data_IF_678431731641
#
_entry.id   IF_678431731641
#
_cell.length_a   1.000
_cell.length_b   1.000
_cell.length_c   1.000
_cell.angle_alpha   90.00
_cell.angle_beta   90.00
_cell.angle_gamma   90.00
#
_symmetry.space_group_name_H-M   'P 1'
#
loop_
_entity.id
_entity.type
_entity.pdbx_description
1 polymer ?
#
# COMPACT_ATOMS: atom_id res chain seq x y z
N UNK A 1 -14.01 -19.52 -18.13
CA UNK A 1 -12.43 -20.39 -18.38
C UNK A 1 -12.38 -20.06 -16.82
N UNK A 2 -13.05 -22.00 -16.58
CA UNK A 2 -13.23 -22.13 -15.00
C UNK A 2 -12.00 -22.08 -14.12
N UNK A 3 -12.47 -22.57 -12.75
CA UNK A 3 -11.25 -22.34 -12.03
C UNK A 3 -10.56 -23.58 -11.20
N UNK A 4 -10.38 -24.38 -12.16
CA UNK A 4 -9.75 -25.79 -13.01
C UNK A 4 -8.20 -25.64 -13.12
N UNK A 5 -7.88 -24.59 -14.16
CA UNK A 5 -6.73 -24.40 -14.48
C UNK A 5 -5.72 -23.28 -13.29
N UNK A 6 -6.18 -22.96 -12.00
CA UNK A 6 -5.45 -22.25 -11.27
C UNK A 6 -4.84 -23.11 -10.12
N UNK A 7 -5.30 -24.45 -10.20
CA UNK A 7 -5.41 -25.42 -8.73
C UNK A 7 -3.68 -26.30 -9.37
N UNK A 8 -2.97 -25.98 -10.87
CA UNK A 8 -1.87 -26.60 -11.03
C UNK A 8 -0.27 -26.01 -10.37
N UNK A 9 -0.33 -25.14 -10.23
CA UNK A 9 0.97 -24.17 -10.00
C UNK A 9 0.96 -24.73 -8.67
N UNK A 10 2.34 -25.16 -8.18
CA UNK A 10 3.23 -25.28 -6.42
C UNK A 10 3.04 -23.96 -6.26
N UNK A 11 2.40 -23.56 -4.98
CA UNK A 11 3.30 -22.56 -4.61
C UNK A 11 5.06 -22.80 -4.44
N UNK A 12 5.62 -21.98 -5.15
CA UNK A 12 7.12 -21.71 -4.91
C UNK A 12 7.22 -21.90 -3.46
N UNK A 13 8.75 -22.48 -2.72
CA UNK A 13 9.06 -22.03 -1.88
C UNK A 13 8.72 -20.58 -0.74
N UNK A 14 8.47 -20.86 0.61
CA UNK A 14 8.41 -19.51 1.08
C UNK A 14 10.02 -18.80 0.78
N UNK A 15 10.21 -17.76 0.70
CA UNK A 15 11.22 -17.16 1.04
C UNK A 15 11.85 -17.32 2.52
N UNK A 16 12.99 -17.59 3.06
CA UNK A 16 13.79 -18.00 3.99
C UNK A 16 13.49 -16.70 4.94
N UNK A 17 13.60 -17.07 6.26
CA UNK A 17 13.62 -16.28 7.42
C UNK A 17 14.60 -15.62 7.75
N UNK A 18 15.68 -15.35 6.65
CA UNK A 18 17.38 -14.74 6.89
C UNK A 18 16.88 -13.62 6.35
N UNK A 19 15.83 -12.63 5.82
CA UNK A 19 16.07 -11.76 4.60
C UNK A 19 16.94 -10.75 5.69
N UNK A 20 17.82 -9.94 4.77
CA UNK A 20 18.68 -8.83 5.12
C UNK A 20 17.70 -7.69 4.66
N UNK A 21 16.73 -7.07 5.57
CA UNK A 21 16.18 -6.17 5.66
C UNK A 21 16.93 -4.58 5.68
N UNK A 22 17.95 -4.68 5.98
CA UNK A 22 19.37 -3.42 5.87
C UNK A 22 19.57 -3.60 4.04
N UNK A 23 19.69 -4.74 3.48
CA UNK A 23 20.04 -4.55 2.23
C UNK A 23 18.54 -3.81 1.30
N UNK A 24 17.81 -3.83 1.34
CA UNK A 24 16.56 -3.35 1.06
C UNK A 24 16.42 -1.86 0.73
N UNK A 25 16.89 -1.61 2.03
CA UNK A 25 16.42 -0.13 2.47
C UNK A 25 17.38 1.15 1.24
N UNK A 26 16.52 2.04 1.13
CA UNK A 26 16.70 2.67 -0.22
C UNK A 26 17.49 4.21 0.31
N UNK A 27 18.84 3.72 0.45
CA UNK A 27 19.99 4.49 0.83
C UNK A 27 20.07 5.70 -0.25
N UNK A 28 19.39 7.29 0.27
CA UNK A 28 20.12 7.62 -1.22
C UNK A 28 21.34 8.15 -1.31
N UNK A 29 21.79 8.45 -2.59
CA UNK A 29 22.95 8.93 -2.65
C UNK A 29 23.24 10.42 -2.27
N UNK A 30 24.49 11.22 -2.02
CA UNK A 30 24.55 12.31 -1.29
C UNK A 30 24.14 13.48 -2.24
N UNK A 31 23.91 13.36 -3.52
CA UNK A 31 23.36 14.37 -4.68
C UNK A 31 22.51 14.50 -4.84
N UNK A 32 21.45 13.54 -4.15
CA UNK A 32 19.96 13.26 -4.24
C UNK A 32 19.29 14.46 -3.90
N UNK A 33 18.51 15.15 -4.83
CA UNK A 33 17.48 16.10 -5.03
C UNK A 33 16.34 15.34 -4.59
N UNK A 34 14.96 15.98 -4.42
CA UNK A 34 13.43 15.78 -4.13
C UNK A 34 12.91 14.41 -5.44
N UNK A 35 13.35 14.66 -6.50
CA UNK A 35 12.79 13.63 -7.49
C UNK A 35 13.41 12.40 -8.03
N UNK A 36 15.34 12.57 -7.76
CA UNK A 36 15.71 11.40 -7.70
C UNK A 36 15.36 10.24 -6.44
N UNK A 37 14.56 11.03 -5.33
CA UNK A 37 14.02 10.07 -3.88
C UNK A 37 12.54 9.98 -4.45
N UNK A 38 12.34 10.20 -6.08
CA UNK A 38 10.65 9.67 -6.01
C UNK A 38 9.95 10.43 -5.77
N UNK A 39 8.54 10.59 -6.73
CA UNK A 39 7.21 11.15 -5.89
C UNK A 39 6.25 10.51 -6.20
N UNK A 40 5.83 10.95 -4.98
CA UNK A 40 4.72 10.00 -4.30
C UNK A 40 3.09 10.47 -4.79
N UNK A 41 2.35 9.90 -5.39
CA UNK A 41 0.89 10.55 -5.42
C UNK A 41 0.09 9.93 -4.41
N UNK A 42 -0.35 10.69 -3.36
CA UNK A 42 -1.30 9.92 -2.42
C UNK A 42 -2.43 10.73 -2.86
N UNK A 43 -3.89 9.53 -3.27
CA UNK A 43 -5.00 9.84 -3.56
C UNK A 43 -5.91 9.28 -2.44
N UNK A 44 -6.68 9.96 -2.07
CA UNK A 44 -7.05 9.77 -0.28
C UNK A 44 -7.74 10.46 0.71
N UNK A 45 -8.34 9.98 1.00
CA UNK A 45 -9.05 10.57 2.59
C UNK A 45 -10.73 11.36 1.57
N UNK A 46 -11.78 10.23 2.20
CA UNK A 46 -13.18 11.26 1.47
C UNK A 46 -13.38 11.96 2.84
N UNK A 47 -14.91 12.87 2.64
CA UNK A 47 -15.44 13.75 3.46
C UNK A 47 -15.45 13.27 4.75
N UNK A 48 -15.99 12.25 4.87
CA UNK A 48 -15.86 11.17 6.25
C UNK A 48 -14.56 10.73 7.23
N UNK A 49 -13.47 10.52 6.29
CA UNK A 49 -12.56 9.99 6.54
C UNK A 49 -11.41 11.03 6.34
N UNK A 50 -11.04 11.88 6.79
CA UNK A 50 -10.26 13.03 6.19
C UNK A 50 -8.43 12.45 7.29
N UNK A 51 -8.29 12.03 8.41
CA UNK A 51 -7.44 11.30 9.33
C UNK A 51 -6.91 10.39 7.98
N UNK A 52 -7.50 9.47 7.05
CA UNK A 52 -6.22 8.71 6.00
C UNK A 52 -5.58 9.32 5.24
N UNK A 53 -6.29 10.40 4.74
CA UNK A 53 -4.97 11.41 4.20
C UNK A 53 -4.19 11.62 4.90
N UNK A 54 -3.99 11.91 6.19
CA UNK A 54 -3.00 12.71 7.10
C UNK A 54 -1.97 11.83 6.90
N UNK A 55 -2.56 10.36 7.95
CA UNK A 55 -1.63 9.07 7.78
C UNK A 55 -0.89 8.75 6.57
N UNK A 56 -1.78 8.45 5.87
CA UNK A 56 -0.54 7.77 4.56
C UNK A 56 0.02 8.83 3.96
N UNK A 57 -0.45 10.06 3.83
CA UNK A 57 0.57 10.88 2.75
C UNK A 57 2.26 10.93 4.05
N UNK A 58 1.69 11.07 5.32
CA UNK A 58 2.98 11.30 6.27
C UNK A 58 4.00 10.42 6.63
N UNK A 59 3.42 8.81 6.31
CA UNK A 59 3.78 7.83 6.49
C UNK A 59 4.97 7.66 4.98
N UNK A 60 4.22 8.02 3.92
CA UNK A 60 4.97 7.91 2.49
C UNK A 60 6.07 9.13 3.02
N UNK A 61 6.08 10.41 3.15
CA UNK A 61 7.20 10.65 3.49
C UNK A 61 7.89 10.18 4.81
N UNK A 62 7.95 9.59 5.50
CA UNK A 62 8.62 9.29 6.59
C UNK A 62 9.32 7.88 5.91
N UNK A 63 8.33 7.26 5.15
CA UNK A 63 9.31 6.25 4.41
C UNK A 63 10.37 6.53 3.52
N UNK A 64 10.49 7.66 3.30
CA UNK A 64 11.62 8.46 2.03
C UNK A 64 11.27 8.90 0.87
N UNK A 65 10.20 8.80 0.47
CA UNK A 65 9.56 9.47 -0.69
C UNK A 65 10.03 11.47 -0.81
N UNK A 66 10.90 11.35 -2.00
CA UNK A 66 11.67 13.08 -1.94
C UNK A 66 10.43 14.38 -1.95
N UNK A 67 9.31 13.41 -2.36
CA UNK A 67 8.01 14.35 -2.73
C UNK A 67 7.00 13.32 -2.66
N UNK A 68 6.05 14.16 -1.97
CA UNK A 68 4.43 13.71 -1.95
C UNK A 68 3.63 14.33 -2.18
N UNK A 69 2.83 14.51 -3.16
CA UNK A 69 1.51 15.20 -3.34
C UNK A 69 0.51 14.46 -2.98
N UNK A 70 -0.44 15.17 -2.36
CA UNK A 70 -1.90 14.59 -1.67
C UNK A 70 -2.62 15.10 -2.49
N UNK A 71 -3.43 14.15 -3.49
CA UNK A 71 -4.91 14.71 -3.63
C UNK A 71 -6.40 13.82 -2.86
N UNK A 72 -7.41 14.59 -2.52
CA UNK A 72 -8.14 14.79 -1.22
C UNK A 72 -9.42 15.37 -1.71
N UNK A 73 -10.61 14.84 -0.87
CA UNK A 73 -11.79 15.70 -1.24
C UNK A 73 -11.74 17.28 -0.75
N UNK A 74 -11.93 18.21 -1.61
CA UNK A 74 -12.26 19.66 -1.44
C UNK A 74 -11.66 20.09 0.23
N UNK A 75 -12.92 19.32 1.20
CA UNK A 75 -13.46 19.59 2.56
C UNK A 75 -11.71 19.13 3.17
N UNK A 76 -11.14 18.02 3.05
CA UNK A 76 -10.28 18.10 3.51
C UNK A 76 -8.82 18.88 3.63
N UNK A 77 -8.58 19.60 2.47
CA UNK A 77 -6.98 20.02 2.02
C UNK A 77 -6.64 21.18 3.36
N UNK A 78 -7.47 21.98 3.57
CA UNK A 78 -6.62 23.14 4.92
C UNK A 78 -6.63 21.79 5.98
N UNK A 79 -7.10 21.07 6.67
CA UNK A 79 -6.77 19.89 6.95
C UNK A 79 -4.99 19.20 7.33
N UNK A 80 -5.33 18.94 5.89
CA UNK A 80 -3.89 17.69 5.62
C UNK A 80 -2.83 18.82 5.71
N UNK A 81 -3.00 20.17 5.01
CA UNK A 81 -2.07 21.45 5.17
C UNK A 81 -1.45 21.59 6.20
N UNK A 82 -2.51 22.34 7.32
CA UNK A 82 -2.29 22.57 8.95
C UNK A 82 -1.46 21.08 9.79
N UNK A 83 -1.93 19.67 8.99
CA UNK A 83 -1.14 18.54 9.78
C UNK A 83 0.01 18.49 9.39
N UNK A 84 0.37 17.94 8.07
CA UNK A 84 2.03 18.84 7.68
C UNK A 84 2.20 20.01 6.68
N UNK A 85 2.71 20.56 6.73
CA UNK A 85 2.82 22.01 6.14
C UNK A 85 3.74 21.25 4.59
N UNK A 86 4.20 20.45 4.91
CA UNK A 86 5.66 20.12 3.61
C UNK A 86 4.68 19.17 2.87
N UNK A 87 3.59 19.13 2.88
CA UNK A 87 2.50 18.19 2.00
C UNK A 87 2.09 19.05 0.93
N UNK A 88 2.14 18.99 -0.51
CA UNK A 88 1.92 19.35 -1.29
C UNK A 88 -0.23 18.57 -1.29
N UNK A 89 -1.23 19.94 -1.49
CA UNK A 89 -2.12 19.03 -1.63
C UNK A 89 -2.81 19.52 -3.07
N UNK A 90 -3.73 18.87 -3.20
CA UNK A 90 -4.51 19.30 -4.30
C UNK A 90 -6.36 18.52 -3.65
N UNK A 91 -7.10 18.59 -4.65
CA UNK A 91 -8.63 18.45 -4.87
C UNK A 91 -8.52 17.13 -5.55
N UNK A 92 -9.39 16.09 -5.42
CA UNK A 92 -9.65 14.53 -6.11
C UNK A 92 -9.46 15.52 -7.82
N UNK A 93 -10.45 16.58 -8.27
CA UNK A 93 -10.79 17.12 -9.63
C UNK A 93 -9.82 17.95 -9.82
N UNK A 94 -8.63 18.27 -9.37
CA UNK A 94 -7.60 18.95 -9.85
C UNK A 94 -6.05 17.74 -10.40
N UNK A 95 -6.52 16.67 -10.00
CA UNK A 95 -5.68 15.81 -10.58
C UNK A 95 -5.63 15.20 -12.12
N UNK A 96 -4.23 15.61 -12.42
CA UNK A 96 -3.99 15.11 -13.79
C UNK A 96 -2.85 13.84 -13.74
N UNK A 97 -3.54 12.58 -14.15
CA UNK A 97 -2.70 11.52 -13.59
C UNK A 97 -1.65 11.40 -14.23
N UNK A 98 -1.97 11.99 -15.85
CA UNK A 98 -1.05 12.09 -17.22
C UNK A 98 0.23 12.59 -16.62
N UNK A 99 0.27 14.03 -16.25
CA UNK A 99 1.25 14.70 -15.78
C UNK A 99 1.98 14.49 -14.53
N UNK A 100 1.03 13.85 -13.43
CA UNK A 100 1.40 13.86 -12.31
C UNK A 100 2.36 13.28 -11.49
N UNK A 101 3.53 12.74 -12.28
CA UNK A 101 4.73 12.16 -12.10
C UNK A 101 5.71 12.57 -13.24
N UNK A 102 7.22 12.67 -13.01
CA UNK A 102 7.85 13.11 -13.96
C UNK A 102 8.44 12.22 -14.48
N UNK A 103 8.54 12.07 -15.78
CA UNK A 103 9.19 10.76 -16.97
C UNK A 103 10.38 10.42 -16.34
N UNK A 104 11.07 10.77 -15.91
CA UNK A 104 12.44 10.90 -16.22
C UNK A 104 13.16 10.16 -14.33
N UNK A 105 12.27 10.28 -13.25
CA UNK A 105 12.44 10.11 -12.03
C UNK A 105 11.35 9.08 -11.51
N UNK A 106 11.59 8.15 -10.49
CA UNK A 106 10.70 6.93 -9.72
C UNK A 106 9.57 7.85 -9.30
N UNK A 107 8.40 6.76 -9.46
CA UNK A 107 7.37 7.49 -8.44
C UNK A 107 5.89 6.52 -8.69
N UNK A 108 5.13 6.78 -7.71
CA UNK A 108 4.06 5.58 -7.65
C UNK A 108 2.47 6.56 -7.19
N UNK A 109 1.87 5.71 -7.10
CA UNK A 109 0.84 6.04 -6.63
C UNK A 109 -0.09 5.28 -5.51
N UNK A 110 -0.64 6.02 -4.50
CA UNK A 110 -1.38 5.31 -3.00
C UNK A 110 -2.99 5.79 -3.32
N UNK A 111 -3.70 4.78 -3.70
CA UNK A 111 -5.27 5.08 -3.95
C UNK A 111 -5.85 4.39 -2.88
N UNK A 112 -6.95 4.94 -2.23
CA UNK A 112 -7.90 4.48 -1.43
C UNK A 112 -8.02 4.74 0.01
N UNK A 113 -6.54 4.71 0.65
CA UNK A 113 -7.10 4.99 2.24
C UNK A 113 -7.73 6.02 2.58
N UNK A 114 -9.05 5.96 3.24
CA UNK A 114 -10.00 6.49 4.07
C UNK A 114 -11.20 6.81 2.93
N UNK A 115 -11.44 6.38 1.63
CA UNK A 115 -12.48 6.35 0.46
C UNK A 115 -13.77 5.97 1.36
N UNK A 116 -14.69 6.56 0.96
CA UNK A 116 -16.19 6.01 1.07
C UNK A 116 -16.46 5.41 -0.26
N UNK A 117 -16.86 4.25 -0.30
CA UNK A 117 -17.28 3.16 -1.53
C UNK A 117 -18.85 3.82 -1.56
N UNK A 118 -19.39 5.12 -0.53
CA UNK A 118 -20.77 5.76 -1.95
C UNK A 118 -20.40 6.55 -2.38
N UNK A 119 -19.32 7.32 -2.24
CA UNK A 119 -18.78 8.78 -2.81
C UNK A 119 -18.55 7.95 -4.26
N UNK A 120 -19.04 8.70 -5.35
CA UNK A 120 -18.61 8.44 -6.63
C UNK A 120 -17.75 9.40 -6.97
N UNK A 121 -17.19 9.92 -6.31
CA UNK A 121 -15.91 11.15 -6.89
C UNK A 121 -14.81 10.28 -5.99
N UNK A 122 -14.85 9.41 -5.44
CA UNK A 122 -13.68 8.47 -4.95
C UNK A 122 -13.48 7.30 -5.95
N UNK A 123 -14.79 6.99 -6.45
CA UNK A 123 -14.46 5.17 -7.28
C UNK A 123 -14.10 6.43 -8.61
N UNK A 124 -14.84 7.19 -8.91
CA UNK A 124 -13.75 7.64 -10.12
C UNK A 124 -12.68 8.35 -10.43
N UNK A 125 -11.94 8.83 -9.04
CA UNK A 125 -10.83 8.83 -9.19
C UNK A 125 -9.82 7.97 -9.46
N UNK A 126 -10.38 6.89 -8.36
CA UNK A 126 -9.52 5.41 -8.72
C UNK A 126 -9.72 5.05 -9.40
N UNK A 127 -10.96 4.59 -10.29
CA UNK A 127 -10.70 4.16 -11.60
C UNK A 127 -9.60 4.65 -12.89
N UNK A 128 -9.51 6.58 -12.75
CA UNK A 128 -8.62 6.86 -13.76
C UNK A 128 -7.60 7.00 -13.25
N UNK A 129 -7.12 6.74 -12.19
CA UNK A 129 -5.47 6.44 -11.80
C UNK A 129 -5.30 5.08 -12.42
N UNK A 130 -5.92 3.78 -12.01
CA UNK A 130 -5.56 2.77 -12.39
C UNK A 130 -5.63 2.60 -13.87
N UNK A 131 -6.57 3.37 -14.60
CA UNK A 131 -6.99 3.29 -16.07
C UNK A 131 -5.49 4.40 -16.84
N UNK A 132 -4.89 4.81 -16.22
CA UNK A 132 -3.77 5.63 -16.88
C UNK A 132 -2.36 6.00 -16.09
N UNK A 133 -2.59 5.62 -14.87
CA UNK A 133 -1.00 5.57 -14.54
C UNK A 133 -0.45 4.61 -15.26
N UNK A 134 0.86 4.69 -15.64
CA UNK A 134 2.47 3.82 -16.01
C UNK A 134 2.87 3.13 -14.91
N UNK A 135 3.01 4.16 -14.21
CA UNK A 135 3.49 4.09 -12.94
C UNK A 135 3.14 2.43 -11.82
N UNK A 136 3.68 2.20 -10.84
CA UNK A 136 2.98 1.66 -9.48
C UNK A 136 1.81 1.90 -9.38
N UNK A 137 0.90 1.69 -8.67
CA UNK A 137 -0.26 1.91 -7.43
C UNK A 137 -0.36 0.48 -6.72
N UNK A 138 -0.97 1.57 -5.58
CA UNK A 138 -0.88 0.40 -4.42
C UNK A 138 -2.44 1.09 -4.30
N UNK A 139 -2.91 -0.10 -3.89
CA UNK A 139 -4.75 0.13 -3.46
C UNK A 139 -4.43 -0.44 -2.49
N UNK A 140 -5.61 0.29 -1.14
CA UNK A 140 -5.91 -0.14 0.34
C UNK A 140 -7.53 0.85 0.18
N UNK A 141 -7.74 0.55 1.64
CA UNK A 141 -8.95 0.68 1.91
C UNK A 141 -9.77 0.97 1.15
N UNK A 142 -11.33 1.68 1.05
CA UNK A 142 -12.47 1.82 0.01
C UNK A 142 -11.93 1.66 -1.21
N UNK A 143 -10.74 1.67 -1.69
CA UNK A 143 -10.66 1.49 -3.38
C UNK A 143 -10.45 0.16 -3.47
N UNK A 144 -10.38 -0.73 -2.80
CA UNK A 144 -10.13 -2.20 -2.74
C UNK A 144 -11.66 -2.99 -3.33
N UNK A 145 -13.16 -2.24 -2.62
CA UNK A 145 -14.00 -2.41 -3.01
C UNK A 145 -14.95 -2.36 -4.50
N UNK A 146 -14.02 -1.64 -5.22
CA UNK A 146 -14.01 -1.23 -6.52
C UNK A 146 -13.71 -2.44 -7.28
N UNK A 147 -12.43 -3.11 -7.04
CA UNK A 147 -11.85 -3.89 -7.62
C UNK A 147 -12.19 -5.87 -8.31
N UNK A 148 -13.19 -6.07 -8.11
CA UNK A 148 -14.46 -7.52 -7.95
C UNK A 148 -14.81 -7.19 -9.13
N UNK A 149 -14.92 -5.78 -9.71
CA UNK A 149 -16.02 -6.05 -11.20
C UNK A 149 -14.64 -5.99 -12.02
N UNK A 150 -15.65 -6.83 -13.27
CA UNK A 150 -14.88 -7.41 -14.19
C UNK A 150 -14.23 -6.13 -15.07
N UNK A 151 -14.57 -5.16 -15.12
CA UNK A 151 -14.33 -4.27 -15.82
C UNK A 151 -12.72 -3.98 -15.25
N UNK A 152 -12.84 -3.75 -13.94
CA UNK A 152 -11.21 -3.46 -13.11
C UNK A 152 -10.41 -4.31 -13.08
N UNK A 153 -10.80 -5.57 -12.92
CA UNK A 153 -9.86 -7.11 -12.91
C UNK A 153 -9.06 -6.50 -14.34
N UNK A 154 -10.05 -6.78 -15.33
CA UNK A 154 -9.32 -6.93 -16.64
C UNK A 154 -8.23 -5.60 -17.15
N UNK A 155 -8.45 -4.04 -16.26
CA UNK A 155 -7.88 -3.25 -16.24
C UNK A 155 -6.21 -3.48 -15.41
N UNK A 156 -6.21 -4.22 -14.12
CA UNK A 156 -5.54 -4.83 -13.26
C UNK A 156 -4.60 -5.79 -14.00
N UNK A 157 -4.80 -6.99 -14.96
CA UNK A 157 -4.65 -7.86 -15.60
C UNK A 157 -3.27 -6.70 -17.01
N UNK A 158 -4.27 -6.14 -17.76
CA UNK A 158 -3.44 -4.72 -18.53
C UNK A 158 -2.19 -4.49 -18.14
N UNK A 159 -2.54 -4.02 -16.95
CA UNK A 159 -1.45 -3.47 -16.22
C UNK A 159 -0.19 -4.05 -16.05
N UNK A 160 -0.65 -5.05 -15.42
CA UNK A 160 0.40 -5.86 -15.47
C UNK A 160 1.19 -6.53 -16.71
N UNK A 161 0.38 -6.38 -17.79
CA UNK A 161 0.81 -7.04 -18.91
C UNK A 161 2.19 -5.94 -19.97
N UNK A 162 1.40 -4.62 -19.46
CA UNK A 162 2.76 -3.62 -19.17
C UNK A 162 3.04 -3.50 -18.68
N UNK A 163 3.82 -4.00 -17.61
CA UNK A 163 4.94 -3.69 -16.89
C UNK A 163 4.61 -2.95 -16.24
N UNK A 164 3.22 -2.24 -15.49
CA UNK A 164 2.77 -1.14 -14.31
C UNK A 164 2.14 -2.16 -13.40
N UNK A 165 2.94 -2.81 -12.45
CA UNK A 165 2.54 -3.27 -11.50
C UNK A 165 1.62 -2.43 -10.34
N UNK A 166 0.73 -3.51 -9.94
CA UNK A 166 -0.31 -3.32 -8.63
C UNK A 166 -0.16 -4.27 -7.44
N UNK A 167 -0.26 -3.19 -6.52
CA UNK A 167 0.15 -3.38 -5.08
C UNK A 167 -1.21 -3.84 -4.43
N UNK A 168 -2.11 -4.50 -4.03
CA UNK A 168 -3.40 -5.02 -2.99
C UNK A 168 -3.19 -4.71 -1.50
N UNK A 169 -3.59 -4.54 -0.65
CA UNK A 169 -3.26 -4.54 0.98
C UNK A 169 -4.44 -4.57 1.32
N UNK A 170 -5.41 -6.06 0.97
CA UNK A 170 -6.48 -6.76 1.78
C UNK A 170 -6.62 -6.88 3.34
N UNK A 171 -7.43 -6.55 4.25
CA UNK A 171 -7.52 -7.55 5.43
C UNK A 171 -8.55 -8.72 5.21
N UNK A 172 -7.99 -9.47 6.29
CA UNK A 172 -9.19 -10.96 6.07
C UNK A 172 -10.77 -10.81 5.16
N UNK A 173 -11.21 -9.74 5.58
CA UNK A 173 -12.66 -9.48 4.64
C UNK A 173 -12.66 -8.77 3.92
N UNK A 174 -11.83 -8.25 3.22
CA UNK A 174 -11.84 -7.18 1.77
C UNK A 174 -11.02 -8.23 1.02
N UNK A 175 -10.72 -9.37 1.44
CA UNK A 175 -9.93 -10.25 0.58
C UNK A 175 -11.01 -11.44 0.05
N UNK A 176 -12.18 -11.66 1.56
CA UNK A 176 -12.97 -12.25 0.87
C UNK A 176 -13.79 -11.95 0.23
N UNK A 177 -14.35 -10.38 0.02
CA UNK A 177 -14.68 -9.54 -1.24
C UNK A 177 -13.81 -9.56 -2.57
N UNK A 178 -12.71 -9.75 -2.92
CA UNK A 178 -11.92 -9.91 -4.15
C UNK A 178 -11.58 -11.39 -4.07
N UNK A 179 -11.64 -12.18 -3.52
CA UNK A 179 -12.37 -13.62 -3.83
C UNK A 179 -13.30 -13.90 -4.70
N UNK A 180 -14.52 -13.65 -4.04
CA UNK A 180 -15.69 -14.07 -4.05
C UNK A 180 -16.02 -14.09 -5.94
N UNK A 181 -15.26 -13.07 -6.58
CA UNK A 181 -16.00 -13.60 -8.39
C UNK A 181 -14.86 -14.24 -8.58
N UNK A 182 -14.22 -15.30 -8.29
CA UNK A 182 -13.59 -16.16 -8.63
C UNK A 182 -13.90 -17.64 -8.11
N UNK A 183 -14.91 -17.28 -7.02
CA UNK A 183 -15.33 -18.22 -6.57
C UNK A 183 -14.53 -18.88 -5.24
N UNK A 184 -13.59 -18.25 -4.73
CA UNK A 184 -12.60 -18.38 -3.96
C UNK A 184 -12.92 -18.42 -2.08
N UNK A 185 -13.16 -19.72 -1.59
CA UNK A 185 -13.21 -19.59 -0.31
C UNK A 185 -12.03 -19.32 0.75
N UNK A 186 -12.01 -17.68 1.27
CA UNK A 186 -10.55 -18.04 1.96
C UNK A 186 -10.27 -18.45 3.12
N UNK A 187 -11.81 -18.70 3.67
CA UNK A 187 -11.83 -18.81 4.69
C UNK A 187 -11.54 -20.31 5.14
N UNK A 188 -11.34 -21.11 4.48
CA UNK A 188 -11.00 -22.77 4.12
C UNK A 188 -9.65 -22.61 3.34
N UNK A 189 -8.66 -21.58 3.20
CA UNK A 189 -7.32 -21.59 2.96
C UNK A 189 -6.54 -21.21 3.60
N UNK A 190 -5.53 -21.85 3.47
CA UNK A 190 -3.68 -21.29 4.15
C UNK A 190 -3.80 -19.78 3.78
N UNK A 191 -3.50 -18.70 4.64
CA UNK A 191 -3.02 -17.87 4.54
C UNK A 191 -2.18 -17.57 2.83
N UNK A 192 -1.41 -18.19 2.78
CA UNK A 192 -0.03 -17.94 1.81
C UNK A 192 -1.16 -18.58 0.80
N UNK A 193 -2.25 -19.58 0.94
CA UNK A 193 -2.74 -20.03 -0.58
C UNK A 193 -3.72 -19.00 -0.88
N UNK A 194 -4.59 -18.55 0.17
CA UNK A 194 -5.25 -17.55 -0.21
C UNK A 194 -4.81 -16.08 -0.84
N UNK A 195 -3.81 -15.55 -0.42
CA UNK A 195 -2.86 -14.39 -0.94
C UNK A 195 -2.10 -14.67 -2.04
N UNK A 196 -1.92 -15.95 -2.37
CA UNK A 196 -1.04 -16.29 -3.87
C UNK A 196 -2.11 -16.19 -5.04
N UNK A 197 -3.47 -17.26 -4.52
CA UNK A 197 -4.65 -16.73 -5.51
C UNK A 197 -5.48 -15.98 -5.97
N UNK A 198 -4.98 -14.66 -4.64
CA UNK A 198 -5.59 -13.52 -4.96
C UNK A 198 -4.41 -12.72 -5.89
N UNK A 199 -3.61 -12.91 -6.11
CA UNK A 199 -2.35 -12.36 -6.59
C UNK A 199 -2.44 -12.81 -7.92
N UNK A 200 -2.59 -14.15 -8.00
CA UNK A 200 -2.87 -14.64 -9.37
C UNK A 200 -4.14 -14.05 -10.41
N UNK A 201 -4.93 -14.23 -9.67
CA UNK A 201 -7.12 -13.50 -10.01
C UNK A 201 -6.59 -12.10 -10.08
N UNK A 202 -5.71 -11.13 -9.97
CA UNK A 202 -5.28 -9.83 -10.28
C UNK A 202 -4.19 -9.59 -10.75
N UNK A 203 -3.19 -10.41 -11.00
CA UNK A 203 -2.05 -10.04 -11.35
C UNK A 203 -1.47 -9.15 -11.03
N UNK A 204 -1.77 -9.19 -9.17
CA UNK A 204 -1.18 -7.91 -8.75
C UNK A 204 -0.27 -8.46 -7.68
N UNK A 205 0.86 -7.90 -6.79
CA UNK A 205 1.09 -8.23 -5.46
C UNK A 205 0.32 -8.13 -4.23
N UNK A 206 -0.32 -8.77 -3.34
CA UNK A 206 -1.20 -9.09 -2.60
C UNK A 206 -0.31 -9.14 -1.40
N UNK A 207 -0.88 -8.45 -0.44
CA UNK A 207 -0.26 -7.91 1.35
C UNK A 207 -1.39 -8.64 1.76
N UNK A 208 -1.55 -9.71 2.64
CA UNK A 208 -2.72 -9.91 2.57
C UNK A 208 -2.42 -9.76 4.65
N UNK A 209 -3.57 -8.94 5.23
CA UNK A 209 -2.89 -8.52 6.48
C UNK A 209 -3.50 -9.12 7.45
N UNK A 210 -3.01 -9.40 8.27
CA UNK A 210 -3.42 -10.38 9.65
C UNK A 210 -2.18 -10.30 10.55
N UNK A 211 -2.61 -10.95 11.55
CA UNK A 211 -1.76 -10.88 12.75
C UNK A 211 -0.30 -11.39 12.65
N UNK A 212 -0.06 -12.33 11.08
CA UNK A 212 1.11 -12.52 10.16
C UNK A 212 0.38 -11.69 9.37
N UNK A 213 1.33 -11.04 8.24
CA UNK A 213 0.97 -10.32 6.87
C UNK A 213 1.70 -11.72 6.09
N UNK A 214 0.98 -11.87 5.24
CA UNK A 214 1.73 -12.33 4.06
C UNK A 214 1.59 -11.99 2.85
N UNK A 215 2.78 -11.66 2.25
CA UNK A 215 3.00 -10.84 0.95
C UNK A 215 3.23 -11.97 0.12
N UNK A 216 2.50 -11.77 -1.57
CA UNK A 216 2.48 -12.73 -2.56
C UNK A 216 2.26 -11.91 -3.64
N UNK A 217 3.01 -12.67 -4.90
CA UNK A 217 3.14 -12.26 -5.97
C UNK A 217 2.95 -13.40 -6.84
N UNK A 218 2.80 -13.65 -8.33
CA UNK A 218 2.64 -14.88 -9.15
C UNK A 218 4.24 -15.38 -9.13
N UNK A 219 4.75 -15.26 -8.39
CA UNK A 219 6.73 -15.46 -8.17
C UNK A 219 6.80 -15.76 -7.13
N UNK A 220 6.86 -15.04 -6.07
CA UNK A 220 7.03 -15.35 -4.39
C UNK A 220 5.98 -15.08 -3.88
N UNK A 221 6.35 -15.84 -2.55
CA UNK A 221 5.52 -15.34 -1.44
C UNK A 221 6.43 -15.59 0.19
N UNK A 222 6.17 -14.06 0.93
CA UNK A 222 7.01 -14.29 1.90
C UNK A 222 5.82 -14.10 3.28
N UNK A 223 6.23 -14.56 4.18
CA UNK A 223 5.02 -14.09 5.60
C UNK A 223 6.45 -13.28 6.77
N UNK A 224 5.35 -12.00 7.48
CA UNK A 224 6.07 -11.62 8.27
C UNK A 224 5.11 -11.57 9.43
N UNK A 225 6.29 -11.88 10.94
CA UNK A 225 5.56 -12.53 11.71
C UNK A 225 5.99 -11.68 12.88
N UNK A 226 6.82 -10.30 12.86
CA UNK A 226 6.85 -9.61 13.91
C UNK A 226 6.14 -8.84 14.44
N UNK A 227 4.89 -8.76 13.68
CA UNK A 227 3.80 -7.58 14.38
C UNK A 227 2.98 -7.34 15.38
N UNK A 228 2.51 -7.07 16.11
CA UNK A 228 2.31 -6.67 17.64
C UNK A 228 0.62 -6.33 17.52
N UNK A 229 0.21 -6.68 18.35
CA UNK A 229 -1.67 -6.70 18.48
C UNK A 229 -1.75 -4.92 18.76
N UNK A 230 -0.63 -4.13 18.84
CA UNK A 230 -1.08 -2.72 19.29
C UNK A 230 -1.60 -2.44 17.67
N UNK A 231 -1.12 -2.78 16.64
CA UNK A 231 -1.58 -2.71 15.33
C UNK A 231 -3.11 -2.91 14.83
N UNK A 232 -4.00 -3.77 16.30
CA UNK A 232 -5.29 -3.84 15.62
C UNK A 232 -5.95 -2.74 16.17
N UNK A 233 -5.74 -1.36 15.89
CA UNK A 233 -6.26 -0.33 15.48
C UNK A 233 -6.70 0.25 14.48
N UNK A 234 -7.90 1.19 13.93
CA UNK A 234 -8.09 2.53 12.93
C UNK A 234 -7.05 3.15 12.73
N UNK A 235 -6.62 3.17 10.91
CA UNK A 235 -5.58 4.02 10.86
C UNK A 235 -4.35 3.75 10.62
N UNK A 236 -3.71 2.25 11.46
CA UNK A 236 -2.73 1.80 11.47
C UNK A 236 -2.81 1.41 9.86
N UNK A 237 -3.24 0.85 8.75
CA UNK A 237 -3.55 -0.04 7.97
C UNK A 237 -3.50 1.21 6.64
N UNK A 238 -3.94 2.31 7.40
CA UNK A 238 -3.51 3.71 6.33
C UNK A 238 -1.97 4.12 6.32
N UNK A 239 -1.45 4.00 7.86
CA UNK A 239 0.38 4.07 8.06
C UNK A 239 0.87 3.25 6.89
N UNK A 240 0.34 1.96 7.08
CA UNK A 240 0.94 0.60 6.30
C UNK A 240 1.03 0.80 4.82
N UNK A 241 -0.14 1.27 4.17
CA UNK A 241 -0.34 1.88 2.51
C UNK A 241 1.05 3.21 2.35
N UNK A 242 0.59 3.95 3.38
CA UNK A 242 2.07 5.03 3.01
C UNK A 242 3.10 4.67 3.21
N UNK A 243 3.84 3.81 3.74
CA UNK A 243 5.31 3.05 3.71
C UNK A 243 5.26 2.56 2.65
N UNK A 244 4.82 1.65 2.12
CA UNK A 244 4.57 0.61 1.17
C UNK A 244 5.11 1.89 0.15
N UNK A 245 4.09 2.58 0.13
CA UNK A 245 4.13 3.72 -1.49
C UNK A 245 4.88 4.36 -1.16
N UNK A 246 5.60 5.15 0.26
CA UNK A 246 6.74 5.53 -0.43
C UNK A 246 8.34 4.94 -0.69
N UNK A 247 8.19 3.67 -0.25
CA UNK A 247 9.30 2.60 -0.94
C UNK A 247 9.45 2.89 -2.27
N UNK A 248 7.68 2.23 -3.00
CA UNK A 248 7.27 2.38 -4.45
C UNK A 248 8.03 3.46 -4.97
N UNK A 249 7.28 4.79 -4.46
CA UNK A 249 7.64 6.03 -5.16
C UNK A 249 9.14 5.69 -5.26
N UNK A 250 10.01 5.54 -4.44
CA UNK A 250 11.73 5.21 -4.60
C UNK A 250 12.40 4.27 -6.03
N UNK A 251 11.62 3.51 -6.71
CA UNK A 251 11.45 3.06 -7.67
C UNK A 251 11.92 1.09 -7.01
N UNK A 252 11.66 0.90 -5.63
CA UNK A 252 12.05 -0.22 -5.33
C UNK A 252 11.12 -1.08 -6.21
N UNK A 253 11.17 -2.58 -6.11
CA UNK A 253 10.63 -3.36 -7.10
C UNK A 253 8.69 -3.52 -6.06
N UNK A 254 7.75 -3.81 -6.50
CA UNK A 254 6.42 -4.11 -5.82
C UNK A 254 6.40 -5.29 -4.59
N UNK A 255 7.10 -5.96 -4.50
CA UNK A 255 7.26 -7.30 -3.99
C UNK A 255 8.43 -6.59 -2.66
N UNK A 256 9.34 -6.48 -2.94
CA UNK A 256 10.38 -6.04 -2.11
C UNK A 256 9.90 -4.58 -1.39
N UNK A 257 9.09 -3.77 -1.73
CA UNK A 257 8.74 -2.53 -1.32
C UNK A 257 7.92 -3.08 -0.66
N UNK A 258 6.56 -3.67 -0.81
CA UNK A 258 5.61 -4.56 -0.04
C UNK A 258 6.28 -4.90 1.10
N UNK A 259 7.39 -6.14 1.46
CA UNK A 259 8.11 -6.71 1.97
C UNK A 259 8.72 -5.76 3.30
N UNK A 260 9.64 -5.19 2.42
CA UNK A 260 10.38 -3.92 3.61
C UNK A 260 9.23 -3.37 4.25
N UNK A 261 8.19 -2.45 3.73
CA UNK A 261 7.29 -1.89 4.50
C UNK A 261 6.51 -2.77 5.51
N UNK A 262 6.02 -4.00 5.20
CA UNK A 262 4.99 -4.48 5.98
C UNK A 262 6.23 -4.89 7.31
N UNK A 263 7.72 -5.28 7.30
CA UNK A 263 8.32 -5.51 8.48
C UNK A 263 8.92 -4.11 9.26
N UNK A 264 8.51 -2.59 8.20
CA UNK A 264 8.94 -1.69 9.24
C UNK A 264 7.68 -1.17 9.54
N UNK A 265 6.51 -1.47 9.42
CA UNK A 265 5.50 -1.16 10.03
C UNK A 265 5.05 -1.85 10.87
N UNK A 266 5.51 -3.15 11.52
CA UNK A 266 5.22 -4.57 12.61
C UNK A 266 6.41 -3.51 13.32
N UNK A 267 7.35 -3.45 13.01
CA UNK A 267 8.82 -2.30 13.95
C UNK A 267 8.15 -1.50 14.49
N UNK A 268 7.60 -0.57 13.77
CA UNK A 268 7.01 0.81 14.46
C UNK A 268 5.97 0.53 15.29
N UNK A 269 4.98 -0.60 14.82
CA UNK A 269 4.22 -0.85 15.94
C UNK A 269 4.80 -1.41 17.22
N UNK A 270 5.68 -2.71 17.28
CA UNK A 270 6.32 -2.83 18.29
C UNK A 270 7.22 -1.77 19.01
N UNK A 271 7.77 -0.96 18.55
CA UNK A 271 8.57 0.52 19.30
C UNK A 271 7.14 1.45 19.91
N UNK A 272 6.29 1.93 19.30
CA UNK A 272 5.12 2.65 19.88
C UNK A 272 4.23 1.74 20.55
N UNK A 273 4.17 0.70 20.85
CA UNK A 273 3.62 -0.40 21.99
C UNK A 273 4.66 0.00 23.14
N UNK A 274 5.72 -0.57 22.95
CA UNK A 274 7.17 -0.31 24.22
C UNK A 274 6.42 1.16 24.94
N UNK A 275 6.47 2.25 24.37
CA UNK A 275 6.45 3.60 24.85
C UNK A 275 4.73 3.43 25.19
N UNK A 276 3.89 3.27 24.66
CA UNK A 276 2.53 3.83 24.55
C UNK A 276 1.80 2.18 25.69
N UNK A 277 2.83 1.72 25.64
CA UNK A 277 1.46 -0.21 25.80
C UNK A 277 0.88 0.01 24.91
N UNK A 278 0.25 -1.61 24.86
CA UNK A 278 -0.23 -2.55 23.80
C UNK A 278 -2.14 -1.78 23.42
N UNK A 279 -2.38 -1.70 24.59
CA UNK A 279 -3.59 -0.89 24.55
C UNK A 279 -3.80 0.23 24.11
N UNK A 280 -2.72 1.42 24.24
CA UNK A 280 -2.61 2.58 24.15
C UNK A 280 -2.40 3.30 22.81
N UNK A 281 -1.96 2.62 22.30
CA UNK A 281 -0.77 2.70 20.97
C UNK A 281 -2.25 3.25 20.08
N UNK A 282 -2.03 4.32 19.32
CA UNK A 282 -3.06 4.68 18.33
C UNK A 282 -1.93 4.60 16.50
N UNK A 283 -2.84 5.07 15.50
CA UNK A 283 -1.84 4.98 14.79
C UNK A 283 -0.73 5.96 14.27
N UNK A 284 -0.96 6.90 15.10
CA UNK A 284 -0.41 8.14 15.23
C UNK A 284 1.03 8.12 15.58
N UNK A 285 1.09 7.12 17.01
CA UNK A 285 2.32 6.64 17.49
C UNK A 285 3.02 5.79 16.50
N UNK A 286 2.24 5.04 15.82
CA UNK A 286 2.72 4.36 15.08
C UNK A 286 3.69 4.43 13.77
N UNK A 287 3.29 5.63 13.20
CA UNK A 287 3.72 6.80 12.33
C UNK A 287 4.64 7.65 12.78
N UNK A 288 4.63 7.84 13.86
CA UNK A 288 5.99 8.59 15.18
C UNK A 288 7.01 7.76 14.91
N UNK A 289 6.91 6.48 15.23
CA UNK A 289 8.05 5.53 15.37
C UNK A 289 8.51 4.64 14.00
N UNK A 290 7.93 5.61 12.76
CA UNK A 290 8.45 4.68 10.98
C UNK A 290 9.92 4.75 11.27
N UNK A 291 10.08 6.33 11.46
CA UNK A 291 11.91 6.83 11.32
C UNK A 291 11.86 5.74 12.12
N UNK A 292 12.16 5.29 13.78
CA UNK A 292 13.15 4.72 14.26
C UNK A 292 12.92 3.36 13.54
N UNK A 293 12.03 2.83 13.09
CA UNK A 293 12.43 1.45 12.66
C UNK A 293 13.12 1.51 11.58
N UNK A 294 13.38 2.47 10.53
CA UNK A 294 13.73 2.52 9.52
C UNK A 294 15.27 2.44 10.08
N UNK A 295 15.88 3.25 11.58
CA UNK A 295 17.54 3.03 12.21
C UNK A 295 17.25 1.63 12.92
N UNK A 296 16.39 1.30 13.59
CA UNK A 296 17.00 -0.15 13.88
C UNK A 296 17.21 -1.45 13.02
N UNK A 297 16.99 -1.00 11.70
CA UNK A 297 17.35 -2.36 10.59
C UNK A 297 18.74 -2.62 10.43
N UNK A 298 19.33 -3.51 10.68
CA UNK A 298 20.58 -3.41 10.86
C UNK A 298 21.65 -3.74 11.85
N UNK A 299 20.64 -3.20 13.19
CA UNK A 299 21.76 -3.08 14.47
C UNK A 299 21.45 -4.70 15.34
#
# INVERSE_FOLDING_TARGET
MTCRLLMGKKVRKPMDSKTNYASLVPIPPADAHKYSRGKAIVVAGSAAYPGAACLSSCATQLAGAGYTQVFTAKSNMALIQAFRPSLVVGSFASLDVASALPAQHPGAFVVGPGFDSSEADAENVARRVLKQASAPVLVDGGALAFMPSLKMRKVLHRRNEQGSVTVLTPHKGEAARLGAPFGLNLDNMLQEEAAYSLALAYGAVVVLKGPDTVIASVEHSCRVTNGSAALAKAGTGDVLAGVIGGLLAQGMSAFDAAHLGVYIHAEAGNIAAERKGVVSTCAEDVLDAVPEAFMCIGK
#
